data_IF_956794925654
#
_entry.id   IF_956794925654
#
_cell.length_a   1.000
_cell.length_b   1.000
_cell.length_c   1.000
_cell.angle_alpha   90.00
_cell.angle_beta   90.00
_cell.angle_gamma   90.00
#
_symmetry.space_group_name_H-M   'P 1'
#
loop_
_entity.id
_entity.type
_entity.pdbx_description
1 polymer ?
#
# COMPACT_ATOMS: atom_id res chain seq x y z
N UNK A 1 16.14 7.59 -17.73
CA UNK A 1 15.78 7.25 -16.50
C UNK A 1 14.83 6.35 -17.03
N UNK A 2 15.18 4.53 -17.26
CA UNK A 2 14.18 4.23 -17.55
C UNK A 2 13.24 4.05 -16.34
N UNK A 3 11.64 3.89 -16.48
CA UNK A 3 10.83 3.98 -15.40
C UNK A 3 11.37 2.56 -14.99
N UNK A 4 11.95 1.63 -15.34
CA UNK A 4 12.36 0.72 -14.43
C UNK A 4 13.24 0.53 -13.07
N UNK A 5 13.72 1.83 -12.58
CA UNK A 5 14.66 2.07 -11.92
C UNK A 5 13.81 3.50 -10.76
N UNK A 6 12.85 3.63 -11.17
CA UNK A 6 11.82 4.54 -10.33
C UNK A 6 11.82 3.86 -8.58
N UNK A 7 11.73 4.25 -8.29
CA UNK A 7 11.05 4.14 -6.81
C UNK A 7 9.83 5.17 -5.85
N UNK A 8 8.90 4.86 -5.57
CA UNK A 8 8.02 5.27 -4.62
C UNK A 8 8.04 5.30 -3.05
N UNK A 9 7.74 6.15 -2.10
CA UNK A 9 8.01 6.18 -0.89
C UNK A 9 6.73 4.49 -0.28
N UNK A 10 6.79 4.20 0.68
CA UNK A 10 5.37 3.61 1.38
C UNK A 10 5.61 3.79 2.75
N UNK A 11 4.39 4.08 3.36
CA UNK A 11 4.11 4.35 4.77
C UNK A 11 4.52 3.15 5.80
N UNK A 12 5.14 3.59 6.96
CA UNK A 12 4.81 2.32 7.75
C UNK A 12 2.83 2.17 8.28
N UNK A 13 3.22 1.18 8.61
CA UNK A 13 1.77 0.64 9.03
C UNK A 13 1.99 0.09 10.92
N UNK A 14 1.19 0.32 11.56
CA UNK A 14 1.13 0.29 12.97
C UNK A 14 0.00 -0.42 13.48
N UNK A 15 -0.30 -1.57 13.98
CA UNK A 15 -1.44 -2.32 14.77
C UNK A 15 -0.77 -2.71 15.94
N UNK A 16 -1.46 -2.12 16.84
CA UNK A 16 -0.84 -2.50 18.08
C UNK A 16 0.58 -2.46 18.76
N UNK A 17 1.26 -3.51 19.24
CA UNK A 17 2.34 -3.68 19.05
C UNK A 17 3.38 -4.05 18.18
N UNK A 18 3.00 -4.35 16.96
CA UNK A 18 3.52 -4.36 15.58
C UNK A 18 3.62 -3.33 14.83
N UNK A 19 4.94 -3.18 14.43
CA UNK A 19 5.16 -2.59 13.15
C UNK A 19 5.74 -2.75 11.66
N UNK A 20 5.09 -2.46 10.93
CA UNK A 20 5.74 -2.80 9.61
C UNK A 20 6.38 -1.36 8.90
N UNK A 21 7.80 -1.42 9.25
CA UNK A 21 8.46 -0.38 8.93
C UNK A 21 7.68 0.39 7.30
N UNK A 22 8.13 1.36 7.31
CA UNK A 22 8.08 2.62 6.03
C UNK A 22 9.39 1.83 5.13
N UNK A 23 9.39 2.20 3.79
CA UNK A 23 10.63 1.76 2.82
C UNK A 23 10.26 2.75 1.64
N UNK A 24 10.68 1.82 0.46
CA UNK A 24 10.38 2.11 -0.93
C UNK A 24 10.16 1.13 -1.46
N UNK A 25 9.27 1.04 -2.69
CA UNK A 25 8.55 0.02 -3.37
C UNK A 25 8.82 0.59 -4.80
N UNK A 26 9.01 -0.62 -5.79
CA UNK A 26 9.48 -0.25 -7.18
C UNK A 26 7.85 0.42 -7.52
N UNK A 27 8.64 1.43 -8.33
CA UNK A 27 7.29 2.46 -9.35
C UNK A 27 6.14 1.76 -9.75
N UNK A 28 6.46 0.34 -10.76
CA UNK A 28 5.56 0.24 -11.13
C UNK A 28 4.52 -0.70 -10.40
N UNK A 29 4.83 -1.18 -8.84
CA UNK A 29 3.96 -1.08 -7.85
C UNK A 29 2.84 -0.05 -7.32
N UNK A 30 3.75 0.94 -7.02
CA UNK A 30 2.93 2.05 -6.79
C UNK A 30 1.79 2.57 -7.97
N UNK A 31 2.23 2.62 -9.25
CA UNK A 31 1.31 2.28 -10.41
C UNK A 31 0.18 1.97 -10.57
N UNK A 32 0.39 0.72 -9.69
CA UNK A 32 -0.72 -0.49 -10.15
C UNK A 32 -1.81 0.04 -8.89
N UNK A 33 -1.16 0.13 -7.62
CA UNK A 33 -1.73 0.55 -6.42
C UNK A 33 -2.61 2.16 -6.83
N UNK A 34 -1.72 2.75 -7.35
CA UNK A 34 -2.66 4.14 -8.24
C UNK A 34 -3.38 4.26 -9.03
N UNK A 35 -3.51 3.03 -9.54
CA UNK A 35 -4.62 2.70 -10.99
C UNK A 35 -5.85 2.17 -10.32
N UNK A 36 -5.83 1.65 -9.27
CA UNK A 36 -6.83 0.67 -8.46
C UNK A 36 -7.28 1.83 -7.64
N UNK A 37 -6.76 3.01 -6.90
CA UNK A 37 -7.50 3.84 -5.93
C UNK A 37 -7.50 5.23 -6.95
N UNK A 38 -7.11 5.17 -8.39
CA UNK A 38 -7.79 5.70 -9.04
C UNK A 38 -9.48 5.77 -9.09
N UNK A 39 -9.22 4.40 -9.92
CA UNK A 39 -10.40 3.40 -10.37
C UNK A 39 -12.08 3.52 -9.19
N UNK A 40 -11.48 3.39 -7.96
CA UNK A 40 -12.17 3.46 -7.32
C UNK A 40 -12.58 4.75 -6.61
N UNK A 41 -12.55 6.00 -7.52
CA UNK A 41 -12.49 6.99 -7.72
C UNK A 41 -11.81 8.49 -6.96
N UNK A 42 -11.07 8.26 -5.78
CA UNK A 42 -9.69 8.79 -5.67
C UNK A 42 -8.60 9.22 -6.77
N UNK A 43 -9.42 9.60 -7.94
CA UNK A 43 -8.30 10.00 -9.54
C UNK A 43 -8.15 11.22 -9.10
N UNK A 44 -8.40 12.09 -8.14
CA UNK A 44 -7.96 13.56 -8.50
C UNK A 44 -6.30 14.25 -7.80
N UNK A 45 -5.86 12.90 -7.53
CA UNK A 45 -4.38 12.47 -7.17
C UNK A 45 -3.79 12.20 -8.01
N UNK A 46 -2.30 12.26 -8.80
CA UNK A 46 -1.76 11.50 -9.68
C UNK A 46 -0.75 10.95 -8.94
N UNK A 47 -0.36 10.02 -9.47
CA UNK A 47 0.62 9.40 -8.77
C UNK A 47 2.10 9.91 -8.33
N UNK A 48 2.39 10.70 -8.92
CA UNK A 48 3.39 11.57 -8.49
C UNK A 48 2.91 12.07 -6.96
N UNK A 49 1.92 12.94 -7.43
CA UNK A 49 1.34 13.70 -6.25
C UNK A 49 1.45 12.50 -5.05
N UNK A 50 1.02 11.26 -4.86
CA UNK A 50 0.70 10.59 -4.05
C UNK A 50 1.78 9.80 -3.46
N UNK A 51 3.22 10.07 -4.30
CA UNK A 51 4.46 9.79 -3.75
C UNK A 51 5.43 10.54 -3.05
N UNK A 52 5.00 11.91 -3.57
CA UNK A 52 5.62 13.05 -2.90
C UNK A 52 4.60 13.37 -1.35
N UNK A 53 3.69 12.68 -1.34
CA UNK A 53 2.89 13.06 -0.16
C UNK A 53 3.54 11.50 0.63
N UNK A 54 4.40 11.05 0.54
CA UNK A 54 4.95 9.47 1.36
C UNK A 54 4.17 8.42 0.77
N UNK A 55 3.34 8.35 -0.23
CA UNK A 55 3.32 7.34 -0.77
C UNK A 55 1.59 6.53 -0.17
N UNK A 56 1.62 5.07 -0.26
CA UNK A 56 0.59 4.49 0.14
C UNK A 56 1.20 4.17 1.75
N UNK A 57 0.56 3.30 2.65
CA UNK A 57 0.85 2.13 3.52
C UNK A 57 0.31 0.95 3.15
N UNK A 58 0.99 0.01 4.00
CA UNK A 58 1.13 -1.37 3.52
C UNK A 58 -0.30 -1.73 3.45
N UNK A 59 -1.10 -1.68 3.92
CA UNK A 59 -2.38 -2.31 4.31
C UNK A 59 -3.05 -1.46 3.39
N UNK A 60 -3.07 -0.35 2.54
CA UNK A 60 -3.67 0.38 1.27
C UNK A 60 -3.11 -0.35 0.21
N UNK A 61 -1.74 -0.55 0.13
CA UNK A 61 -1.02 -1.31 -0.92
C UNK A 61 -1.81 -2.54 -1.27
N UNK A 62 -1.74 -3.70 0.13
CA UNK A 62 -2.48 -5.02 -0.42
C UNK A 62 -3.96 -4.98 -0.80
N UNK A 63 -4.52 -4.36 -0.27
CA UNK A 63 -6.07 -4.08 -0.52
C UNK A 63 -6.11 -3.32 -1.93
N UNK A 64 -5.42 -2.42 -2.33
CA UNK A 64 -5.59 -1.86 -3.60
C UNK A 64 -5.19 -3.04 -4.64
N UNK A 65 -3.84 -3.76 -4.95
CA UNK A 65 -3.09 -5.00 -5.40
C UNK A 65 -3.64 -5.53 -5.40
N UNK A 66 -5.31 -6.06 -4.16
CA UNK A 66 -6.18 -7.11 -4.51
C UNK A 66 -7.23 -6.48 -4.91
N UNK A 67 -7.45 -5.13 -5.81
CA UNK A 67 -8.70 -4.87 -5.70
C UNK A 67 -10.09 -4.63 -4.96
N UNK A 68 -9.78 -4.61 -3.84
CA UNK A 68 -10.30 -5.46 -2.17
C UNK A 68 -10.76 -3.79 -1.52
N UNK A 69 -9.63 -2.73 -2.05
CA UNK A 69 -9.93 -1.26 -1.26
C UNK A 69 -11.67 -0.58 -1.02
N UNK A 70 -12.41 -0.67 -2.03
CA UNK A 70 -13.95 -0.30 -2.07
C UNK A 70 -14.25 -1.36 -1.26
N UNK A 71 -13.81 -2.44 -0.62
CA UNK A 71 -14.86 -3.56 -0.15
C UNK A 71 -15.12 -2.98 1.12
N UNK A 72 -15.97 -3.15 1.82
CA UNK A 72 -16.41 -2.67 3.71
C UNK A 72 -15.21 -3.45 4.18
N UNK A 73 -15.05 -4.52 4.51
CA UNK A 73 -14.00 -5.57 4.49
C UNK A 73 -12.43 -5.53 4.40
N UNK A 74 -12.09 -4.93 2.94
CA UNK A 74 -11.03 -5.22 2.45
C UNK A 74 -9.69 -4.64 2.93
N UNK A 75 -9.69 -3.59 3.59
CA UNK A 75 -8.78 -3.05 4.45
C UNK A 75 -8.63 -3.33 5.39
N UNK A 76 -9.42 -4.12 5.98
CA UNK A 76 -9.65 -4.78 7.57
C UNK A 76 -8.79 -6.30 7.48
N UNK A 77 -9.13 -7.05 6.48
CA UNK A 77 -8.59 -8.35 5.71
C UNK A 77 -7.43 -7.83 5.32
N UNK A 78 -7.01 -7.24 4.45
CA UNK A 78 -5.40 -6.54 4.41
C UNK A 78 -4.66 -6.31 5.52
N UNK A 79 -4.78 -6.04 6.42
CA UNK A 79 -4.63 -5.54 7.62
C UNK A 79 -4.28 -6.77 8.90
N UNK A 80 -5.61 -7.61 8.91
CA UNK A 80 -5.42 -8.85 9.34
C UNK A 80 -4.36 -9.67 9.17
N UNK A 81 -4.45 -10.49 7.61
CA UNK A 81 -3.42 -10.84 6.91
C UNK A 81 -2.22 -10.26 7.52
N UNK A 82 -1.67 -9.19 7.01
CA UNK A 82 -0.08 -8.62 7.40
C UNK A 82 0.22 -8.47 8.68
N UNK A 83 -0.71 -8.45 9.85
CA UNK A 83 -0.72 -8.43 11.15
C UNK A 83 -0.04 -9.75 11.65
N UNK A 84 -1.18 -10.46 11.48
CA UNK A 84 -1.19 -12.09 11.71
C UNK A 84 -0.20 -12.80 11.57
N UNK A 85 0.38 -12.23 10.04
CA UNK A 85 1.49 -13.17 9.26
C UNK A 85 2.76 -12.86 9.89
N UNK A 86 3.12 -11.58 10.85
CA UNK A 86 4.25 -11.41 11.72
C UNK A 86 4.11 -11.73 12.61
N UNK A 87 2.78 -11.39 13.62
CA UNK A 87 2.80 -12.34 15.16
C UNK A 87 3.15 -13.80 14.93
N UNK A 88 2.82 -14.12 14.06
CA UNK A 88 3.00 -15.89 13.68
C UNK A 88 4.31 -16.51 12.96
N UNK A 89 5.16 -15.17 12.78
CA UNK A 89 6.58 -15.37 11.98
C UNK A 89 7.37 -15.56 13.28
N UNK A 90 7.29 -15.25 14.70
CA UNK A 90 8.11 -15.15 16.15
C UNK A 90 8.00 -16.76 16.54
N UNK A 91 7.01 -17.21 16.16
CA UNK A 91 6.67 -18.86 17.00
C UNK A 91 7.55 -20.03 15.78
#
# INVERSE_FOLDING_TARGET
>A
MRTEDRTAPIQPSDRGRVRIPGGRIPWALHELAWRAYAAAGHGDQSAERIAERHGFDWVELVALLRGEYLKEEGIKRAGAELFEGIEGADE
#
